data_IF_630390322906
#
_entry.id   IF_630390322906
#
_cell.length_a   1.000
_cell.length_b   1.000
_cell.length_c   1.000
_cell.angle_alpha   90.00
_cell.angle_beta   90.00
_cell.angle_gamma   90.00
#
_symmetry.space_group_name_H-M   'P 1'
#
loop_
_entity.id
_entity.type
_entity.pdbx_description
1 polymer ?
#
# COMPACT_ATOMS: atom_id res chain seq x y z
N UNK A 1 -21.55 45.28 13.82
CA UNK A 1 -21.58 44.48 13.17
C UNK A 1 -21.41 42.83 13.30
N UNK A 2 -22.24 42.14 13.33
CA UNK A 2 -22.20 40.94 13.38
C UNK A 2 -21.74 39.89 12.37
N UNK A 3 -20.21 39.80 11.88
CA UNK A 3 -19.92 38.93 10.65
C UNK A 3 -20.45 38.03 10.26
N UNK A 4 -21.12 37.58 9.25
CA UNK A 4 -21.46 36.81 8.93
C UNK A 4 -20.58 35.61 8.97
N UNK A 5 -20.16 34.83 9.69
CA UNK A 5 -19.34 33.52 9.78
C UNK A 5 -19.35 32.53 8.37
N UNK A 6 -19.05 32.99 7.48
CA UNK A 6 -19.00 31.49 6.62
C UNK A 6 -18.25 30.67 6.84
N UNK A 7 -18.64 29.53 6.63
CA UNK A 7 -17.58 27.96 6.79
C UNK A 7 -16.68 27.95 5.48
N UNK A 8 -16.54 28.97 4.36
CA UNK A 8 -16.03 29.10 3.26
C UNK A 8 -15.22 30.07 3.04
N UNK A 9 -14.12 30.26 2.52
CA UNK A 9 -13.08 31.95 2.76
C UNK A 9 -13.00 31.80 1.05
N UNK A 10 -13.74 32.46 -0.28
CA UNK A 10 -12.99 32.51 -1.18
C UNK A 10 -11.74 33.14 -1.76
N UNK A 11 -11.70 34.27 -1.15
CA UNK A 11 -10.36 34.92 -1.05
C UNK A 11 -9.05 34.03 -0.37
N UNK A 12 -9.30 33.10 -0.03
CA UNK A 12 -8.03 32.03 0.89
C UNK A 12 -7.67 31.18 -0.25
N UNK A 13 -9.14 30.34 -0.11
CA UNK A 13 -9.33 29.51 -1.73
C UNK A 13 -8.65 30.11 -3.35
N UNK A 14 -9.10 31.26 -4.02
CA UNK A 14 -8.19 31.68 -4.92
C UNK A 14 -7.02 32.06 -4.69
N UNK A 15 -6.31 32.48 -3.64
CA UNK A 15 -4.91 33.19 -3.57
C UNK A 15 -3.99 31.27 -3.44
N UNK A 16 -4.65 30.18 -2.91
CA UNK A 16 -4.24 29.26 -2.71
C UNK A 16 -4.03 28.88 -3.68
N UNK A 17 -5.14 28.25 -4.39
CA UNK A 17 -5.08 27.79 -5.63
C UNK A 17 -3.75 28.70 -6.76
N UNK A 18 -4.13 29.94 -7.00
CA UNK A 18 -2.96 30.82 -8.18
C UNK A 18 -1.92 30.34 -7.53
N UNK A 19 -1.23 30.47 -5.98
CA UNK A 19 -0.30 30.34 -5.58
C UNK A 19 0.55 29.32 -6.05
N UNK A 20 0.07 28.09 -5.96
CA UNK A 20 0.46 26.56 -6.11
C UNK A 20 0.17 26.03 -7.74
N UNK A 21 -0.56 26.78 -7.99
CA UNK A 21 -0.94 26.24 -9.66
C UNK A 21 -0.16 25.03 -10.55
N UNK A 22 1.67 25.18 -10.04
CA UNK A 22 2.39 24.33 -10.80
C UNK A 22 2.22 22.63 -10.29
N UNK A 23 2.01 22.85 -9.13
CA UNK A 23 1.68 21.42 -8.87
C UNK A 23 0.42 20.95 -9.76
N UNK A 24 -1.04 21.50 -9.38
CA UNK A 24 -2.12 21.35 -10.69
C UNK A 24 -1.61 20.98 -11.61
N UNK A 25 -1.00 22.11 -12.62
CA UNK A 25 -0.05 21.95 -13.50
C UNK A 25 0.85 20.54 -14.12
N UNK A 26 1.25 19.95 -13.29
CA UNK A 26 2.36 19.00 -13.55
C UNK A 26 1.52 18.02 -13.08
N UNK A 27 0.46 17.89 -12.91
CA UNK A 27 -0.41 16.39 -12.49
C UNK A 27 -1.25 16.38 -13.89
N UNK A 28 -2.00 17.65 -14.41
CA UNK A 28 -2.61 17.31 -15.21
C UNK A 28 -1.79 17.13 -16.58
N UNK A 29 -0.83 17.47 -16.70
CA UNK A 29 0.38 17.76 -18.02
C UNK A 29 1.14 16.32 -18.09
N UNK A 30 0.89 15.40 -16.66
CA UNK A 30 1.25 14.28 -17.10
C UNK A 30 0.16 13.39 -17.24
N UNK A 31 -0.48 13.58 -16.46
CA UNK A 31 -2.01 12.53 -17.32
C UNK A 31 -2.26 13.21 -18.74
N UNK A 32 -2.42 14.09 -19.36
CA UNK A 32 -2.55 14.39 -20.90
C UNK A 32 -1.14 13.64 -21.44
N UNK A 33 -0.16 13.17 -21.25
CA UNK A 33 1.02 12.89 -21.65
C UNK A 33 0.63 11.29 -21.68
N UNK A 34 0.29 10.54 -20.64
CA UNK A 34 -0.09 9.46 -20.32
C UNK A 34 -1.22 8.74 -20.87
N UNK A 35 -1.89 9.26 -20.93
CA UNK A 35 -3.50 8.77 -21.17
C UNK A 35 -4.02 9.44 -22.53
N UNK A 36 -4.57 10.46 -22.93
CA UNK A 36 -4.62 10.79 -24.13
C UNK A 36 -3.89 11.09 -25.29
N UNK A 37 -2.19 11.28 -25.18
CA UNK A 37 -1.02 11.32 -25.74
C UNK A 37 -0.61 9.74 -26.06
N UNK A 38 -0.58 8.92 -24.89
CA UNK A 38 -0.44 7.31 -24.75
C UNK A 38 -0.97 6.62 -26.11
N UNK A 39 -2.70 6.85 -25.77
CA UNK A 39 -4.12 6.28 -26.76
C UNK A 39 -3.66 7.41 -28.03
N UNK A 40 -3.96 8.03 -28.58
CA UNK A 40 -3.30 8.95 -29.72
C UNK A 40 -2.03 8.41 -30.65
N UNK A 41 -0.92 7.62 -29.65
CA UNK A 41 0.03 7.62 -30.21
C UNK A 41 -0.06 5.86 -30.46
N UNK A 42 -1.13 5.31 -29.75
CA UNK A 42 -1.07 3.85 -30.01
C UNK A 42 -2.19 3.55 -31.28
N UNK A 43 -3.44 4.49 -31.05
CA UNK A 43 -4.13 4.31 -32.54
C UNK A 43 -3.09 4.87 -33.74
N UNK A 44 -2.11 5.74 -33.53
CA UNK A 44 -1.33 6.15 -35.10
C UNK A 44 -0.96 5.13 -35.40
N UNK A 45 -0.17 4.40 -34.21
CA UNK A 45 0.70 2.84 -34.75
C UNK A 45 -0.58 1.49 -35.58
N UNK A 46 -1.77 1.70 -34.45
CA UNK A 46 -2.83 0.61 -34.92
C UNK A 46 -3.36 0.86 -36.27
N UNK A 47 -3.65 2.37 -37.13
CA UNK A 47 -3.93 2.63 -38.27
C UNK A 47 -3.00 1.41 -39.57
N UNK A 48 -1.70 1.37 -38.93
CA UNK A 48 -0.68 0.62 -40.27
C UNK A 48 -0.84 -0.61 -40.01
N UNK A 49 -1.58 -1.55 -39.30
CA UNK A 49 -2.25 -2.68 -39.23
C UNK A 49 -2.71 -3.29 -40.10
N UNK A 50 -3.05 -4.70 -40.63
CA UNK A 50 -3.96 -5.08 -41.12
C UNK A 50 -5.72 -5.04 -40.67
N UNK A 51 -5.45 -5.80 -39.63
CA UNK A 51 -6.45 -5.37 -38.60
C UNK A 51 -7.02 -3.93 -37.69
N UNK A 52 -6.49 -2.54 -38.28
CA UNK A 52 -6.94 -1.43 -37.92
C UNK A 52 -8.20 -1.52 -37.16
N UNK A 53 -9.30 -1.61 -37.50
CA UNK A 53 -10.70 -1.22 -37.30
C UNK A 53 -10.47 -1.89 -35.61
N UNK A 54 -9.82 -3.70 -35.70
CA UNK A 54 -9.86 -4.32 -34.35
C UNK A 54 -9.39 -3.37 -33.09
N UNK A 55 -8.24 -3.20 -33.72
CA UNK A 55 -6.96 -3.01 -32.90
C UNK A 55 -7.15 -1.27 -32.70
N UNK A 56 -7.89 -0.35 -33.27
CA UNK A 56 -8.61 0.93 -32.55
C UNK A 56 -9.57 0.68 -31.77
N UNK A 57 -10.21 -0.51 -31.94
CA UNK A 57 -11.57 -0.63 -30.89
C UNK A 57 -10.96 -1.00 -29.44
N UNK A 58 -9.83 -1.95 -29.36
CA UNK A 58 -9.54 -2.57 -28.16
C UNK A 58 -8.97 -1.01 -27.43
N UNK A 59 -8.16 -0.14 -28.02
CA UNK A 59 -7.44 0.93 -27.68
C UNK A 59 -8.05 1.85 -27.21
N UNK A 60 -9.50 2.01 -27.90
CA UNK A 60 -10.15 2.82 -27.34
C UNK A 60 -11.23 2.37 -25.84
N UNK A 61 -11.76 0.94 -25.62
CA UNK A 61 -12.04 0.65 -24.73
C UNK A 61 -11.03 0.55 -23.82
N UNK A 62 -9.93 -0.16 -23.83
CA UNK A 62 -8.97 -1.00 -22.96
C UNK A 62 -8.19 0.33 -22.06
N UNK A 63 -7.51 1.28 -22.78
CA UNK A 63 -6.54 2.23 -22.27
C UNK A 63 -7.36 2.63 -21.16
N UNK A 64 -8.48 3.33 -21.37
CA UNK A 64 -8.93 3.75 -19.85
C UNK A 64 -9.26 3.12 -18.69
N UNK A 65 -9.38 2.37 -19.36
CA UNK A 65 -9.44 0.73 -17.77
C UNK A 65 -8.16 0.29 -17.60
N UNK A 66 -7.41 -0.02 -18.28
CA UNK A 66 -6.48 -0.45 -17.88
C UNK A 66 -5.34 0.83 -17.09
N UNK A 67 -5.79 1.67 -17.64
CA UNK A 67 -4.82 3.15 -17.08
C UNK A 67 -5.75 2.71 -15.28
N UNK A 68 -6.73 2.97 -15.47
CA UNK A 68 -7.25 3.03 -14.04
C UNK A 68 -6.52 2.32 -12.78
N UNK A 69 -6.31 0.72 -13.56
CA UNK A 69 -6.08 -0.37 -12.23
C UNK A 69 -4.84 -0.43 -12.40
N UNK A 70 -3.68 0.26 -13.23
CA UNK A 70 -2.60 0.34 -13.47
C UNK A 70 -1.65 0.58 -11.82
N UNK A 71 -0.96 -0.02 -11.83
CA UNK A 71 0.08 -0.13 -10.46
C UNK A 71 0.56 1.53 -10.02
N UNK A 72 1.30 2.15 -11.00
CA UNK A 72 1.60 3.75 -11.20
C UNK A 72 0.50 4.57 -10.80
N UNK A 73 -0.68 4.28 -10.98
CA UNK A 73 -1.60 5.26 -10.32
C UNK A 73 -2.20 5.64 -8.95
N UNK A 74 -1.97 4.78 -7.79
CA UNK A 74 -2.54 5.02 -6.96
C UNK A 74 -1.18 5.88 -6.41
N UNK A 75 0.42 5.36 -6.83
CA UNK A 75 1.26 6.55 -6.79
C UNK A 75 1.72 7.54 -6.90
N UNK A 76 1.20 7.68 -8.29
CA UNK A 76 1.26 9.07 -8.93
C UNK A 76 0.04 10.04 -7.58
N UNK A 77 -1.46 9.51 -7.68
CA UNK A 77 -2.35 9.79 -7.05
C UNK A 77 -1.92 10.21 -5.75
N UNK A 78 -0.99 9.85 -4.35
CA UNK A 78 -0.11 10.02 -3.63
C UNK A 78 0.60 10.85 -3.44
N UNK A 79 1.63 11.04 -4.49
CA UNK A 79 2.88 11.64 -4.62
C UNK A 79 2.31 13.01 -5.05
N UNK A 80 1.43 13.41 -5.86
CA UNK A 80 0.49 14.68 -6.39
C UNK A 80 -0.36 15.02 -5.25
N UNK A 81 -1.34 14.28 -4.08
CA UNK A 81 -2.30 14.25 -3.30
C UNK A 81 -1.25 14.79 -1.65
N UNK A 82 0.38 14.31 -1.53
CA UNK A 82 1.12 14.62 -0.77
C UNK A 82 1.60 16.02 -1.53
N UNK A 83 2.06 16.35 -2.56
CA UNK A 83 2.67 17.73 -2.79
C UNK A 83 1.45 18.39 -2.86
N UNK A 84 0.23 18.52 -2.88
CA UNK A 84 -0.91 19.24 -2.59
C UNK A 84 -0.98 19.72 -1.50
N UNK A 85 -1.31 18.34 -0.42
CA UNK A 85 -1.23 19.12 1.14
C UNK A 85 -0.34 19.71 2.06
N UNK A 86 0.84 19.50 1.14
CA UNK A 86 2.36 20.04 1.62
C UNK A 86 1.93 21.47 0.78
N UNK A 87 1.68 21.75 0.04
CA UNK A 87 1.73 23.49 -0.22
C UNK A 87 0.54 23.99 0.28
N UNK A 88 -0.86 23.39 0.71
CA UNK A 88 -1.78 23.95 1.26
C UNK A 88 -1.53 24.18 2.60
N UNK A 89 -0.94 23.20 3.24
CA UNK A 89 -0.89 23.31 4.26
C UNK A 89 0.21 23.93 4.84
N UNK A 90 0.92 24.92 4.01
CA UNK A 90 3.11 24.96 4.30
C UNK A 90 3.02 25.66 5.26
N UNK A 91 1.79 26.46 5.89
CA UNK A 91 2.11 27.53 6.79
C UNK A 91 2.32 26.79 7.86
N UNK A 92 1.91 25.52 8.35
CA UNK A 92 1.88 24.88 9.46
C UNK A 92 3.57 24.56 9.91
N UNK A 93 4.22 24.40 8.92
CA UNK A 93 5.63 24.38 9.62
C UNK A 93 6.90 25.59 9.43
N UNK A 94 6.21 26.69 9.25
CA UNK A 94 7.31 27.42 9.90
C UNK A 94 6.89 28.60 10.68
N UNK A 95 7.16 28.66 12.23
CA UNK A 95 6.43 29.56 12.91
C UNK A 95 5.97 31.07 12.70
N UNK A 96 6.71 31.81 11.74
CA UNK A 96 6.54 32.97 10.82
C UNK A 96 5.37 33.10 10.26
N UNK A 97 4.78 32.12 9.33
CA UNK A 97 3.56 31.51 8.48
C UNK A 97 2.68 31.22 9.54
N UNK A 98 2.63 30.37 10.09
CA UNK A 98 2.05 30.00 11.42
C UNK A 98 1.18 30.85 12.18
N UNK A 99 2.10 32.10 12.64
CA UNK A 99 1.88 32.89 13.74
C UNK A 99 0.54 33.96 12.45
N UNK A 100 1.21 34.15 11.05
CA UNK A 100 0.39 34.90 9.98
C UNK A 100 -0.95 34.75 9.73
N UNK A 101 -0.69 32.80 9.59
CA UNK A 101 -2.06 32.63 9.28
C UNK A 101 -3.30 32.39 10.69
N UNK A 102 -2.48 32.59 11.92
CA UNK A 102 -3.31 32.73 13.20
C UNK A 102 -3.89 34.08 13.49
N UNK A 103 -3.25 35.23 13.17
CA UNK A 103 -3.81 36.24 13.17
C UNK A 103 -4.79 36.93 12.10
N UNK A 104 -5.35 36.09 10.68
CA UNK A 104 -6.37 36.04 9.99
C UNK A 104 -7.98 36.10 10.38
N UNK A 105 -8.18 37.31 10.71
CA UNK A 105 -10.08 37.14 11.10
C UNK A 105 -11.15 36.18 10.60
N UNK A 106 -10.60 34.32 10.51
CA UNK A 106 -10.94 33.58 9.86
C UNK A 106 -11.10 32.28 11.01
N UNK A 107 -12.78 31.91 10.79
CA UNK A 107 -12.49 30.40 11.90
C UNK A 107 -11.52 29.59 11.53
N UNK A 108 -11.15 28.74 12.50
CA UNK A 108 -10.19 27.75 11.97
C UNK A 108 -10.68 26.73 10.71
N UNK A 109 -12.15 26.49 10.73
CA UNK A 109 -13.21 25.57 10.40
C UNK A 109 -12.95 25.95 9.13
N UNK A 110 -13.25 27.38 9.02
CA UNK A 110 -13.11 27.62 7.54
C UNK A 110 -12.08 27.97 6.85
N UNK A 111 -11.23 28.35 7.52
CA UNK A 111 -9.43 28.27 6.90
C UNK A 111 -9.10 26.97 6.37
N UNK A 112 -9.52 25.83 6.91
CA UNK A 112 -9.01 24.56 7.24
C UNK A 112 -10.01 23.67 5.65
N UNK A 113 -11.51 23.50 5.85
CA UNK A 113 -11.80 23.58 4.48
C UNK A 113 -11.41 24.63 3.38
N UNK A 114 -11.35 25.84 3.39
CA UNK A 114 -10.86 26.59 2.31
C UNK A 114 -9.50 26.19 1.83
N UNK A 115 -8.58 25.81 2.57
CA UNK A 115 -7.25 25.43 2.27
C UNK A 115 -7.59 23.36 1.84
N UNK A 116 -8.12 22.67 1.97
CA UNK A 116 -8.41 21.77 1.56
C UNK A 116 -8.68 21.22 0.37
N UNK A 117 -10.11 22.41 0.02
CA UNK A 117 -10.63 22.54 -1.17
C UNK A 117 -9.94 22.73 -1.88
N UNK A 118 -9.21 23.67 -1.81
CA UNK A 118 -7.87 24.60 -2.44
C UNK A 118 -7.09 23.40 -3.14
N UNK A 119 -6.82 22.35 -2.47
CA UNK A 119 -5.60 21.35 -2.53
C UNK A 119 -6.42 20.15 -3.26
N UNK A 120 -7.28 20.14 -3.07
CA UNK A 120 -8.32 18.77 -3.49
C UNK A 120 -8.86 18.92 -4.96
N UNK A 121 -9.70 20.01 -5.23
CA UNK A 121 -10.78 20.29 -5.99
C UNK A 121 -9.67 20.78 -7.37
N UNK A 122 -8.56 21.38 -7.56
CA UNK A 122 -7.86 21.71 -8.59
C UNK A 122 -7.51 19.73 -9.56
N UNK A 123 -7.01 19.24 -8.56
CA UNK A 123 -6.60 17.39 -8.66
C UNK A 123 -7.90 17.56 -9.34
N UNK A 124 -8.93 17.20 -9.07
CA UNK A 124 -10.13 16.81 -9.41
C UNK A 124 -10.47 17.19 -10.98
N UNK A 125 -10.33 18.62 -10.63
CA UNK A 125 -10.67 19.39 -11.94
C UNK A 125 -9.31 19.00 -13.37
N UNK A 126 -8.62 18.63 -13.12
CA UNK A 126 -7.19 18.16 -13.60
C UNK A 126 -7.89 17.10 -14.55
N UNK A 127 -8.49 15.90 -13.70
CA UNK A 127 -9.07 14.39 -13.88
C UNK A 127 -10.17 14.94 -15.03
N UNK A 128 -10.97 15.85 -15.06
CA UNK A 128 -12.20 16.09 -15.84
C UNK A 128 -11.36 16.68 -16.89
N UNK A 129 -10.52 17.45 -17.18
CA UNK A 129 -10.00 18.25 -18.20
C UNK A 129 -9.41 16.95 -18.87
N UNK A 130 -8.49 15.48 -18.70
CA UNK A 130 -7.46 14.98 -18.92
C UNK A 130 -9.17 13.70 -19.77
N UNK A 131 -10.29 13.78 -18.80
CA UNK A 131 -11.63 12.85 -19.44
C UNK A 131 -11.94 13.20 -20.51
N UNK A 132 -12.05 15.30 -20.48
CA UNK A 132 -12.37 15.44 -21.69
C UNK A 132 -11.48 15.44 -22.65
N UNK A 133 -10.24 15.64 -22.56
CA UNK A 133 -9.13 15.01 -23.59
C UNK A 133 -9.43 13.84 -24.33
N UNK A 134 -9.58 12.76 -23.14
CA UNK A 134 -9.77 11.41 -23.89
C UNK A 134 -10.87 11.09 -25.09
N UNK A 135 -11.91 11.76 -24.50
CA UNK A 135 -13.37 11.84 -25.19
C UNK A 135 -13.27 12.54 -26.46
N UNK A 136 -12.20 13.78 -26.72
CA UNK A 136 -11.98 14.36 -28.17
C UNK A 136 -11.32 13.51 -28.30
N UNK A 137 -10.34 12.84 -28.06
CA UNK A 137 -9.58 11.54 -29.00
C UNK A 137 -10.81 10.79 -29.49
N UNK A 138 -11.27 10.29 -28.90
CA UNK A 138 -12.39 9.56 -29.39
C UNK A 138 -13.75 9.55 -30.21
N UNK A 139 -13.96 10.96 -30.08
CA UNK A 139 -15.05 11.77 -30.90
C UNK A 139 -14.07 11.74 -32.38
N UNK A 140 -12.67 12.12 -32.81
CA UNK A 140 -11.95 12.02 -33.77
C UNK A 140 -11.87 10.68 -34.19
N UNK A 141 -11.94 9.82 -33.53
CA UNK A 141 -11.86 8.48 -34.08
C UNK A 141 -13.27 7.55 -34.83
N UNK A 142 -14.24 8.67 -34.45
CA UNK A 142 -16.03 8.35 -34.65
C UNK A 142 -16.55 7.67 -33.50
N UNK A 143 -16.10 7.42 -32.54
CA UNK A 143 -16.56 6.47 -31.93
C UNK A 143 -16.36 7.28 -30.51
N UNK A 144 -17.59 7.34 -29.40
CA UNK A 144 -17.81 8.00 -28.05
C UNK A 144 -17.98 6.50 -27.07
N UNK A 145 -16.96 6.22 -26.12
CA UNK A 145 -17.09 5.48 -25.39
C UNK A 145 -17.37 6.05 -24.05
N UNK A 146 -18.28 6.28 -23.52
CA UNK A 146 -18.58 7.12 -21.85
C UNK A 146 -18.25 6.07 -20.92
N UNK A 147 -18.35 5.18 -21.18
CA UNK A 147 -18.35 4.00 -19.89
C UNK A 147 -16.90 3.41 -19.27
N UNK A 148 -15.89 3.37 -20.08
CA UNK A 148 -14.12 3.14 -19.63
C UNK A 148 -13.89 4.53 -19.43
N UNK A 149 -14.01 5.87 -20.00
CA UNK A 149 -13.46 7.44 -19.63
C UNK A 149 -14.14 7.82 -17.78
N UNK A 150 -15.81 7.46 -18.11
CA UNK A 150 -15.99 7.38 -16.70
C UNK A 150 -15.50 7.18 -15.39
N UNK A 151 -15.05 5.40 -15.54
CA UNK A 151 -14.34 4.21 -14.92
C UNK A 151 -12.93 5.12 -14.54
N UNK A 152 -12.52 5.32 -15.43
CA UNK A 152 -11.44 6.12 -15.60
C UNK A 152 -11.63 7.15 -14.48
N UNK A 153 -12.12 8.56 -14.82
CA UNK A 153 -12.84 9.49 -14.27
C UNK A 153 -13.13 8.87 -12.50
N UNK A 154 -13.66 8.09 -12.37
CA UNK A 154 -14.40 8.07 -10.95
C UNK A 154 -13.28 7.51 -9.87
N UNK A 155 -12.75 6.42 -10.42
CA UNK A 155 -12.07 5.84 -9.73
C UNK A 155 -11.04 6.68 -9.48
N UNK A 156 -9.95 7.34 -10.10
CA UNK A 156 -8.56 8.37 -10.08
C UNK A 156 -8.63 9.95 -9.15
N UNK A 157 -10.44 9.68 -9.21
CA UNK A 157 -10.30 10.76 -8.35
C UNK A 157 -11.33 10.53 -6.81
N UNK A 158 -11.73 9.26 -6.75
CA UNK A 158 -12.14 8.47 -4.99
C UNK A 158 -10.40 8.15 -4.86
N UNK A 159 -9.72 7.82 -5.83
CA UNK A 159 -7.67 7.98 -5.17
C UNK A 159 -7.40 9.04 -4.51
N UNK A 160 -7.34 10.30 -5.53
CA UNK A 160 -6.94 11.36 -5.17
C UNK A 160 -7.85 11.69 -4.07
N UNK A 161 -9.16 11.39 -3.48
CA UNK A 161 -9.78 12.12 -2.58
C UNK A 161 -8.83 11.09 -1.15
N UNK A 162 -8.66 9.96 -1.38
CA UNK A 162 -7.92 8.93 -0.19
C UNK A 162 -6.93 9.30 0.35
N UNK A 163 -5.88 9.80 -1.15
CA UNK A 163 -4.65 10.12 -0.76
C UNK A 163 -4.52 11.98 -0.04
N UNK A 164 -5.32 12.68 -0.73
CA UNK A 164 -5.20 13.58 0.18
C UNK A 164 -5.77 14.22 1.40
N UNK A 165 -7.01 13.05 1.89
CA UNK A 165 -7.57 13.17 2.65
C UNK A 165 -6.32 12.59 3.96
N UNK A 166 -5.70 11.33 3.76
CA UNK A 166 -4.57 10.61 4.25
C UNK A 166 -3.25 11.85 4.57
N UNK A 167 -3.14 12.66 3.05
CA UNK A 167 -1.93 13.33 3.50
C UNK A 167 -1.94 14.42 4.42
N UNK A 168 -3.05 15.21 4.24
CA UNK A 168 -4.02 16.59 5.07
C UNK A 168 -3.81 15.90 6.33
N UNK A 169 -4.51 14.92 7.28
CA UNK A 169 -4.31 14.41 8.30
C UNK A 169 -2.88 13.98 8.57
N UNK A 170 -1.40 13.71 7.96
CA UNK A 170 -0.99 13.63 8.25
C UNK A 170 0.12 15.37 8.30
N UNK A 171 -0.24 15.90 7.73
CA UNK A 171 0.34 17.44 7.75
C UNK A 171 0.03 17.73 9.33
N UNK A 172 -1.59 17.08 9.94
CA UNK A 172 -1.44 17.71 10.91
C UNK A 172 -1.16 17.01 12.32
N UNK A 173 -0.23 16.37 12.34
CA UNK A 173 0.56 15.29 13.37
C UNK A 173 1.81 15.95 12.92
N UNK A 174 2.25 16.44 12.56
CA UNK A 174 4.06 17.21 12.15
C UNK A 174 3.99 18.83 11.45
N UNK A 175 4.86 19.64 12.37
CA UNK A 175 5.27 20.50 11.85
C UNK A 175 6.62 20.65 11.29
N UNK A 176 6.91 19.50 10.64
CA UNK A 176 8.01 19.90 9.68
C UNK A 176 7.69 19.14 8.30
N UNK A 177 8.10 20.00 7.19
CA UNK A 177 7.75 19.98 5.55
C UNK A 177 9.15 18.67 5.21
N UNK A 178 9.81 18.10 5.99
CA UNK A 178 10.58 16.87 5.31
C UNK A 178 9.90 15.75 6.17
N UNK A 179 9.08 15.82 6.98
CA UNK A 179 8.56 14.38 7.83
C UNK A 179 7.47 14.22 7.35
N UNK A 180 6.47 15.23 6.83
CA UNK A 180 5.05 14.91 6.34
C UNK A 180 5.15 13.98 5.50
N UNK A 181 6.26 14.15 4.24
CA UNK A 181 5.56 13.08 3.32
C UNK A 181 6.37 11.83 3.31
N UNK A 182 7.51 11.93 4.61
CA UNK A 182 7.63 10.31 4.89
C UNK A 182 6.48 9.83 5.84
N UNK A 183 5.82 10.33 6.58
CA UNK A 183 4.66 9.90 7.59
C UNK A 183 3.36 9.43 6.53
N UNK A 184 3.25 10.33 5.33
CA UNK A 184 2.49 10.17 4.75
C UNK A 184 2.88 8.57 3.83
N UNK A 185 3.76 8.46 3.43
CA UNK A 185 4.39 7.16 2.64
C UNK A 185 4.01 5.86 3.86
N UNK A 186 4.55 6.15 4.86
CA UNK A 186 4.74 5.05 5.94
C UNK A 186 2.86 5.01 6.38
N UNK A 187 2.03 5.74 7.06
CA UNK A 187 0.57 5.04 6.63
C UNK A 187 0.35 4.55 5.85
N UNK A 188 0.90 4.78 4.07
CA UNK A 188 -0.13 4.21 3.09
C UNK A 188 0.21 3.11 2.99
N UNK A 189 1.52 2.45 3.14
CA UNK A 189 2.33 1.57 2.99
C UNK A 189 2.46 0.46 4.29
N UNK A 190 2.65 1.34 5.46
CA UNK A 190 2.60 0.13 7.16
C UNK A 190 2.49 -1.11 6.91
N UNK A 191 0.95 -1.39 6.33
CA UNK A 191 0.56 -2.72 6.85
C UNK A 191 1.09 -3.37 5.74
N UNK A 192 0.84 -3.34 4.30
CA UNK A 192 1.78 -4.01 3.41
C UNK A 192 3.21 -4.38 3.73
N UNK A 193 4.09 -3.15 4.00
CA UNK A 193 5.56 -3.20 4.84
C UNK A 193 5.31 -4.74 5.84
N UNK A 194 4.38 -4.59 6.95
CA UNK A 194 4.62 -5.12 8.15
C UNK A 194 4.30 -6.42 7.49
N UNK A 195 3.26 -7.32 6.54
CA UNK A 195 2.71 -7.89 6.21
C UNK A 195 3.60 -8.45 5.04
N UNK A 196 4.54 -8.29 4.44
CA UNK A 196 5.77 -8.59 3.51
C UNK A 196 6.82 -9.10 4.47
N UNK A 197 7.00 -8.25 5.41
CA UNK A 197 8.71 -9.22 6.47
C UNK A 197 8.01 -9.99 7.64
N UNK A 198 7.18 -10.36 7.85
CA UNK A 198 6.17 -11.11 8.94
C UNK A 198 6.11 -12.16 8.18
N UNK A 199 5.37 -12.20 6.65
CA UNK A 199 5.42 -13.22 5.46
C UNK A 199 6.90 -13.61 5.21
N UNK A 200 7.35 -12.94 5.37
CA UNK A 200 9.12 -13.16 5.12
C UNK A 200 9.92 -13.68 5.86
N UNK A 201 9.97 -13.62 7.25
CA UNK A 201 10.14 -14.25 8.40
C UNK A 201 9.15 -15.57 8.64
N UNK A 202 7.86 -15.71 8.43
CA UNK A 202 7.60 -16.80 8.63
C UNK A 202 7.85 -18.21 7.58
N UNK A 203 8.07 -17.78 5.96
CA UNK A 203 8.89 -18.63 4.95
C UNK A 203 10.25 -18.91 5.08
N UNK A 204 11.13 -17.77 5.88
CA UNK A 204 12.00 -18.76 6.40
C UNK A 204 12.48 -19.70 7.51
N UNK A 205 11.45 -18.94 8.78
CA UNK A 205 11.92 -19.49 9.90
C UNK A 205 10.69 -21.06 10.27
N UNK A 206 9.62 -20.92 9.72
CA UNK A 206 8.43 -21.37 9.92
C UNK A 206 8.35 -22.90 8.45
N UNK A 207 8.36 -23.96 9.66
CA UNK A 207 8.73 -25.38 8.16
C UNK A 207 7.12 -25.68 7.53
N UNK A 208 7.06 -25.53 6.21
CA UNK A 208 5.81 -26.02 5.30
C UNK A 208 5.21 -24.62 5.75
N UNK A 209 5.56 -23.36 6.11
CA UNK A 209 4.42 -22.16 5.61
C UNK A 209 4.74 -21.65 4.50
N UNK A 210 3.72 -21.33 3.64
CA UNK A 210 3.80 -21.52 2.09
C UNK A 210 3.39 -19.95 2.25
N UNK A 211 3.26 -18.57 1.24
CA UNK A 211 2.36 -17.72 1.29
C UNK A 211 1.57 -18.05 -0.17
N UNK A 212 0.03 -18.20 0.57
CA UNK A 212 -0.85 -18.28 -0.34
C UNK A 212 -1.39 -16.72 -1.22
N UNK A 213 -0.35 -15.29 -1.01
CA UNK A 213 -1.23 -14.37 -1.39
C UNK A 213 -2.58 -13.82 -1.37
N UNK A 214 -3.26 -14.06 -0.05
CA UNK A 214 -3.90 -13.79 0.13
C UNK A 214 -4.36 -13.20 1.27
N UNK A 215 -3.50 -12.77 2.39
CA UNK A 215 -3.91 -11.59 3.26
C UNK A 215 -4.37 -11.00 3.30
N UNK A 216 -5.17 -10.47 4.52
CA UNK A 216 -6.19 -9.20 4.48
C UNK A 216 -5.08 -7.86 5.22
N UNK A 217 -4.70 -8.17 5.66
CA UNK A 217 -3.71 -7.06 6.59
C UNK A 217 -3.31 -6.16 5.17
N UNK A 218 -2.15 -6.64 4.01
CA UNK A 218 -1.96 -5.52 3.79
C UNK A 218 -3.12 -4.53 2.63
N UNK A 219 -4.77 -5.08 2.87
CA UNK A 219 -5.41 -4.29 2.46
C UNK A 219 -5.95 -3.22 3.35
N UNK A 220 -4.71 -2.82 4.43
CA UNK A 220 -5.33 -1.59 5.00
C UNK A 220 -3.79 -0.70 4.53
N UNK A 221 -3.11 -1.01 3.69
CA UNK A 221 -2.27 -0.08 3.21
C UNK A 221 -3.22 0.02 1.58
N UNK A 222 -3.82 1.67 1.86
CA UNK A 222 -4.67 2.21 0.52
C UNK A 222 -3.96 1.85 -0.85
N UNK A 223 -2.42 1.76 -1.06
CA UNK A 223 -1.51 1.74 -2.14
C UNK A 223 -1.90 0.26 -2.59
N UNK A 224 -1.48 -0.61 -1.76
CA UNK A 224 -1.63 -2.12 -2.14
C UNK A 224 -3.04 -2.64 -2.50
N UNK A 225 -4.13 -2.66 -1.51
CA UNK A 225 -5.38 -2.44 -1.81
C UNK A 225 -5.95 -2.34 -3.01
N UNK A 226 -5.76 -0.90 -3.57
CA UNK A 226 -6.29 -0.75 -4.71
C UNK A 226 -5.82 -0.99 -5.88
N UNK A 227 -4.70 -1.43 -5.59
CA UNK A 227 -3.55 -1.92 -6.70
C UNK A 227 -4.02 -3.27 -6.94
N UNK A 228 -5.01 -4.60 -5.89
CA UNK A 228 -5.26 -5.66 -5.84
C UNK A 228 -6.63 -5.97 -6.06
N UNK A 229 -7.47 -4.79 -5.60
CA UNK A 229 -9.02 -4.89 -5.82
C UNK A 229 -9.67 -4.25 -6.62
N UNK A 230 -8.91 -3.16 -7.73
CA UNK A 230 -9.10 -2.73 -8.78
C UNK A 230 -8.81 -3.50 -10.17
N UNK A 231 -9.29 -4.11 -10.40
CA UNK A 231 -9.14 -5.15 -11.72
C UNK A 231 -10.14 -4.71 -13.58
N UNK A 232 -9.51 -4.83 -14.48
CA UNK A 232 -10.17 -4.74 -15.80
C UNK A 232 -9.57 -5.70 -16.14
N UNK A 233 -10.91 -6.45 -17.01
CA UNK A 233 -10.44 -7.60 -17.89
C UNK A 233 -10.98 -7.27 -19.57
N UNK A 234 -10.22 -7.69 -20.39
CA UNK A 234 -10.47 -8.20 -21.29
C UNK A 234 -11.37 -9.44 -21.75
N UNK A 235 -12.51 -9.37 -22.10
CA UNK A 235 -13.93 -10.14 -22.46
C UNK A 235 -13.52 -10.35 -24.05
N UNK A 236 -12.72 -12.01 -24.58
CA UNK A 236 -12.84 -12.52 -25.38
C UNK A 236 -13.90 -13.98 -25.77
N UNK A 237 -14.54 -13.77 -26.81
CA UNK A 237 -15.54 -14.79 -27.22
C UNK A 237 -15.21 -15.63 -28.63
N UNK A 238 -14.83 -17.05 -28.53
CA UNK A 238 -14.52 -17.48 -29.68
C UNK A 238 -15.95 -17.56 -30.70
N UNK A 239 -15.07 -17.09 -31.86
CA UNK A 239 -15.78 -17.24 -33.09
C UNK A 239 -16.49 -18.96 -33.55
N UNK A 240 -16.74 -18.69 -34.44
CA UNK A 240 -17.16 -20.76 -34.90
C UNK A 240 -16.36 -20.76 -35.50
N UNK A 241 -15.18 -20.16 -35.97
CA UNK A 241 -13.92 -20.84 -36.55
C UNK A 241 -12.34 -20.56 -35.74
N UNK A 242 -12.96 -20.68 -34.27
CA UNK A 242 -12.38 -20.89 -32.95
C UNK A 242 -11.08 -19.53 -32.85
N UNK A 243 -11.41 -18.49 -33.32
CA UNK A 243 -11.01 -17.59 -33.35
C UNK A 243 -10.83 -16.90 -32.28
N UNK A 244 -10.66 -16.40 -31.12
CA UNK A 244 -11.13 -15.40 -29.85
C UNK A 244 -10.73 -13.64 -30.42
N UNK A 245 -12.25 -13.11 -30.35
CA UNK A 245 -12.49 -11.72 -30.20
C UNK A 245 -12.77 -11.31 -29.11
N UNK A 246 -12.30 -9.56 -29.08
CA UNK A 246 -12.68 -8.86 -28.03
C UNK A 246 -14.02 -8.83 -28.36
N UNK A 247 -14.80 -8.62 -26.96
CA UNK A 247 -15.99 -8.33 -27.00
C UNK A 247 -16.70 -7.12 -26.40
N UNK A 248 -15.67 -7.04 -25.25
CA UNK A 248 -15.83 -5.82 -24.40
C UNK A 248 -14.76 -5.82 -23.04
N UNK A 249 -14.95 -5.25 -22.44
CA UNK A 249 -14.01 -4.87 -21.07
C UNK A 249 -15.06 -5.12 -19.94
N UNK A 250 -13.97 -5.54 -18.63
CA UNK A 250 -14.86 -5.90 -17.20
C UNK A 250 -14.05 -5.14 -16.47
N UNK A 251 -14.93 -4.35 -15.81
CA UNK A 251 -14.12 -3.27 -14.56
C UNK A 251 -14.82 -4.08 -12.94
N UNK A 252 -13.89 -4.69 -12.15
CA UNK A 252 -14.67 -4.87 -10.96
C UNK A 252 -13.73 -3.91 -10.13
N UNK A 253 -14.13 -3.81 -8.49
CA UNK A 253 -13.48 -3.13 -7.45
C UNK A 253 -14.06 -1.79 -7.24
N UNK A 254 -15.62 -1.00 -7.87
CA UNK A 254 -16.39 -0.07 -7.23
C UNK A 254 -16.08 -0.03 -6.08
N UNK A 255 -16.97 -1.03 -5.32
CA UNK A 255 -16.87 -1.27 -3.78
C UNK A 255 -15.59 -0.78 -3.22
N UNK A 256 -14.42 -1.20 -3.50
CA UNK A 256 -13.06 -0.42 -2.90
C UNK A 256 -12.91 0.69 -2.85
N UNK A 257 -13.07 0.90 -4.36
CA UNK A 257 -12.73 2.39 -4.48
C UNK A 257 -13.57 2.97 -3.65
N UNK A 258 -15.26 3.09 -3.87
CA UNK A 258 -15.63 3.96 -2.62
C UNK A 258 -15.35 4.06 -1.31
N UNK A 259 -15.10 2.70 -0.40
CA UNK A 259 -14.40 2.00 0.77
C UNK A 259 -13.15 2.92 1.41
N UNK A 260 -12.26 2.78 -0.06
CA UNK A 260 -11.13 3.94 0.58
C UNK A 260 -11.24 5.67 0.30
N UNK A 261 -12.49 5.82 -0.86
CA UNK A 261 -12.67 6.89 -0.77
C UNK A 261 -13.20 7.79 0.74
N UNK A 262 -14.21 6.89 0.73
CA UNK A 262 -15.22 7.15 2.20
C UNK A 262 -13.96 6.99 3.37
N UNK A 263 -12.69 6.26 3.38
CA UNK A 263 -11.74 6.39 4.48
C UNK A 263 -11.05 7.73 4.34
N UNK A 264 -10.49 8.53 3.00
CA UNK A 264 -9.64 9.29 2.97
C UNK A 264 -10.53 10.66 3.50
N UNK A 265 -12.20 10.62 3.47
CA UNK A 265 -12.89 11.88 3.58
C UNK A 265 -12.91 11.40 5.12
N UNK A 266 -13.21 10.16 5.95
CA UNK A 266 -13.12 10.04 7.19
C UNK A 266 -11.41 10.70 7.88
N UNK A 267 -10.70 10.26 7.63
CA UNK A 267 -8.72 11.26 7.45
C UNK A 267 -9.06 12.61 7.21
N UNK A 268 -10.12 13.16 6.31
CA UNK A 268 -10.26 14.81 6.07
C UNK A 268 -11.18 14.92 7.37
N UNK A 269 -11.76 14.71 7.74
CA UNK A 269 -12.41 14.93 9.10
C UNK A 269 -11.80 14.60 10.36
N UNK A 270 -10.93 13.56 10.61
CA UNK A 270 -10.21 13.78 11.60
C UNK A 270 -9.20 14.92 11.44
N UNK A 271 -8.42 15.16 10.34
CA UNK A 271 -7.43 16.24 10.11
C UNK A 271 -8.00 17.80 10.34
N UNK A 272 -9.67 17.71 10.28
CA UNK A 272 -10.62 18.98 10.66
C UNK A 272 -9.96 18.96 12.09
N UNK A 273 -10.37 18.28 12.89
CA UNK A 273 -10.84 17.93 14.35
C UNK A 273 -9.12 18.11 15.23
N UNK A 274 -8.28 18.19 14.35
CA UNK A 274 -7.04 18.18 14.54
C UNK A 274 -6.74 19.58 14.69
N UNK A 275 -6.74 19.89 13.44
CA UNK A 275 -6.53 21.48 12.83
C UNK A 275 -7.08 22.21 13.89
N UNK A 276 -8.35 22.16 14.47
CA UNK A 276 -9.09 22.65 15.53
C UNK A 276 -8.51 22.94 16.87
N UNK A 277 -7.67 21.81 17.48
CA UNK A 277 -6.89 22.16 18.40
C UNK A 277 -5.48 22.21 18.55
N UNK A 278 -4.72 22.42 17.01
CA UNK A 278 -3.49 22.19 16.93
C UNK A 278 -3.28 23.58 17.63
N UNK A 279 -1.80 23.74 18.44
CA UNK A 279 -1.10 24.72 18.81
C UNK A 279 0.10 25.07 17.64
N UNK A 280 -0.05 26.71 17.63
CA UNK A 280 0.70 27.27 16.78
C UNK A 280 2.07 27.20 17.19
N UNK A 281 2.47 27.02 18.16
CA UNK A 281 3.65 26.90 18.72
C UNK A 281 4.49 25.40 18.11
N UNK A 282 3.34 24.49 17.96
CA UNK A 282 4.25 23.38 17.47
C UNK A 282 4.96 22.96 15.38
N UNK A 283 4.91 24.46 15.49
CA UNK A 283 5.21 25.21 13.77
C UNK A 283 6.74 23.96 14.02
N UNK A 284 7.30 23.92 13.08
CA UNK A 284 9.03 23.33 12.79
C UNK A 284 9.04 21.86 13.79
N UNK A 285 8.25 21.56 14.95
CA UNK A 285 8.62 20.14 15.45
C UNK A 285 8.04 18.80 14.55
N UNK A 286 8.65 17.95 14.74
CA UNK A 286 8.75 16.71 14.26
C UNK A 286 7.23 15.67 14.49
N UNK A 287 7.06 16.19 15.76
CA UNK A 287 5.66 15.63 16.10
C UNK A 287 5.30 16.76 16.52
N UNK A 288 3.93 17.17 16.15
CA UNK A 288 2.91 18.17 16.79
C UNK A 288 2.09 18.26 17.44
N UNK A 289 1.77 16.50 17.91
CA UNK A 289 1.04 16.34 18.49
C UNK A 289 1.60 15.79 19.46
N UNK A 290 1.43 15.89 21.11
CA UNK A 290 2.44 15.37 22.18
C UNK A 290 1.84 13.84 22.64
N UNK A 291 0.72 13.32 22.87
CA UNK A 291 0.62 12.29 22.54
C UNK A 291 1.24 11.35 21.91
N UNK A 292 1.16 11.54 20.79
CA UNK A 292 1.75 10.75 19.25
C UNK A 292 3.27 10.55 19.70
N UNK A 293 4.11 11.48 20.71
CA UNK A 293 5.63 11.36 20.72
C UNK A 293 6.16 9.53 21.04
N UNK A 294 5.32 8.97 22.07
CA UNK A 294 5.83 8.01 22.41
C UNK A 294 5.50 7.09 21.19
N UNK A 295 4.26 7.11 20.49
CA UNK A 295 3.94 6.60 19.11
C UNK A 295 4.71 6.25 18.49
N UNK A 296 5.36 7.54 17.96
CA UNK A 296 6.36 7.61 16.78
C UNK A 296 7.65 7.06 17.26
N UNK A 297 8.13 7.52 18.20
CA UNK A 297 9.67 6.36 18.42
C UNK A 297 9.33 4.99 18.63
N UNK A 298 8.21 4.22 19.25
CA UNK A 298 8.25 3.09 19.14
C UNK A 298 7.56 2.61 17.52
N UNK A 299 6.97 3.33 17.10
CA UNK A 299 6.76 2.55 15.61
C UNK A 299 8.30 3.05 14.52
N UNK A 300 9.21 3.35 14.92
CA UNK A 300 10.18 4.14 13.96
C UNK A 300 11.37 2.88 14.88
N UNK A 301 10.89 2.59 16.20
CA UNK A 301 11.98 1.33 17.07
C UNK A 301 11.51 0.25 16.48
N UNK A 302 10.67 -0.48 16.28
CA UNK A 302 10.03 -1.53 15.70
C UNK A 302 10.07 -1.96 14.33
N UNK A 303 9.60 -0.53 13.56
CA UNK A 303 9.97 -0.45 11.76
C UNK A 303 11.34 -0.87 11.67
N UNK A 304 12.67 -0.19 12.68
CA UNK A 304 14.19 -0.41 12.45
C UNK A 304 14.22 -2.13 12.44
N UNK A 305 14.26 -1.98 13.94
CA UNK A 305 13.94 -3.74 14.27
C UNK A 305 13.47 -4.81 13.07
N UNK A 306 12.47 -4.49 12.30
CA UNK A 306 12.12 -5.55 10.99
C UNK A 306 13.09 -5.30 9.94
N UNK A 307 12.84 -3.89 9.97
CA UNK A 307 13.43 -3.12 8.26
C UNK A 307 15.07 -3.52 8.38
N UNK A 308 15.87 -3.21 9.43
CA UNK A 308 17.18 -3.33 8.91
C UNK A 308 17.39 -4.51 9.94
N UNK A 309 17.05 -5.04 10.79
CA UNK A 309 17.19 -6.21 11.32
C UNK A 309 17.17 -7.68 10.26
N UNK A 310 16.00 -7.80 9.62
CA UNK A 310 15.59 -8.53 8.28
C UNK A 310 16.59 -8.04 7.31
N UNK A 311 16.82 -6.91 6.45
CA UNK A 311 17.90 -6.75 5.52
C UNK A 311 19.26 -7.30 5.79
N UNK A 312 19.95 -6.68 7.16
CA UNK A 312 20.88 -7.36 7.68
C UNK A 312 21.22 -9.02 7.74
N UNK A 313 19.68 -9.47 8.28
CA UNK A 313 19.99 -10.84 8.11
C UNK A 313 20.40 -11.51 6.65
N UNK A 314 19.27 -11.13 6.06
CA UNK A 314 19.35 -11.04 4.10
C UNK A 314 20.93 -11.05 3.68
N UNK A 315 21.49 -9.97 3.97
CA UNK A 315 23.01 -9.81 3.62
C UNK A 315 23.65 -11.03 3.94
N UNK A 316 23.49 -11.52 5.32
CA UNK A 316 24.74 -12.48 5.56
C UNK A 316 24.09 -13.89 5.76
N UNK A 317 22.85 -14.48 5.94
CA UNK A 317 22.14 -15.33 5.71
C UNK A 317 21.18 -15.62 4.92
N UNK A 318 20.82 -14.46 3.78
CA UNK A 318 19.62 -14.65 3.14
C UNK A 318 18.98 -15.88 2.21
N UNK A 319 20.35 -17.00 2.03
CA UNK A 319 19.51 -18.41 1.86
C UNK A 319 19.43 -19.31 2.29
N UNK A 320 19.19 -18.90 3.79
CA UNK A 320 19.05 -19.91 4.76
C UNK A 320 17.10 -20.06 4.79
N UNK A 321 16.68 -21.30 4.44
CA UNK A 321 15.45 -22.18 4.76
C UNK A 321 15.52 -22.91 5.54
N UNK A 322 14.46 -22.35 6.94
CA UNK A 322 14.14 -23.41 8.03
C UNK A 322 15.10 -22.78 9.25
N UNK A 323 16.04 -21.66 9.24
CA UNK A 323 16.54 -21.30 10.15
C UNK A 323 16.32 -21.19 11.55
N UNK A 324 16.96 -22.51 12.66
CA UNK A 324 16.69 -22.77 13.52
C UNK A 324 17.85 -22.37 14.25
N UNK A 325 18.04 -21.90 15.58
CA UNK A 325 19.10 -21.90 16.85
C UNK A 325 20.12 -20.99 16.25
N UNK A 326 21.25 -20.73 15.72
CA UNK A 326 22.02 -19.65 15.41
C UNK A 326 21.24 -19.04 14.62
N UNK A 327 20.54 -19.31 13.52
CA UNK A 327 20.38 -18.05 12.54
C UNK A 327 18.77 -17.27 13.51
N UNK A 328 18.12 -17.84 13.91
CA UNK A 328 17.04 -17.34 14.91
C UNK A 328 17.95 -16.19 15.78
N UNK A 329 18.76 -16.70 16.24
CA UNK A 329 19.98 -15.77 17.28
C UNK A 329 20.13 -14.67 16.55
N UNK A 330 20.63 -14.52 15.50
CA UNK A 330 21.40 -14.08 14.45
C UNK A 330 20.19 -12.69 13.75
N UNK A 331 19.37 -13.46 13.56
CA UNK A 331 18.08 -12.58 13.43
C UNK A 331 17.52 -11.36 14.93
N UNK A 332 17.45 -12.10 15.77
CA UNK A 332 17.55 -11.36 16.74
C UNK A 332 17.80 -10.62 17.29
N UNK A 333 19.49 -10.72 16.99
CA UNK A 333 20.37 -9.74 17.42
C UNK A 333 20.56 -8.64 16.67
N UNK A 334 20.12 -8.90 15.25
CA UNK A 334 20.04 -7.70 13.91
C UNK A 334 18.74 -6.74 14.17
N UNK A 335 17.89 -7.58 14.71
CA UNK A 335 16.33 -6.89 15.08
C UNK A 335 16.87 -5.96 16.53
N UNK A 336 17.65 -6.26 16.96
CA UNK A 336 17.76 -5.33 18.34
C UNK A 336 18.88 -4.38 17.89
N UNK A 337 19.74 -4.53 16.48
CA UNK A 337 20.75 -3.34 16.12
C UNK A 337 19.66 -2.49 15.61
N UNK A 338 18.88 -3.04 14.72
CA UNK A 338 17.86 -2.22 14.22
C UNK A 338 16.69 -1.34 15.16
N UNK A 339 16.17 -1.61 16.22
CA UNK A 339 15.74 -1.23 17.13
C UNK A 339 16.70 0.04 17.85
N UNK A 340 17.96 -0.30 18.01
CA UNK A 340 18.33 0.37 18.64
C UNK A 340 18.31 1.92 17.94
N UNK A 341 18.83 1.75 16.43
CA UNK A 341 19.13 2.27 15.56
C UNK A 341 17.61 3.56 15.62
N UNK A 342 16.73 2.64 15.15
CA UNK A 342 15.06 3.47 15.05
C UNK A 342 14.62 4.36 16.32
N UNK A 343 14.96 3.61 17.71
CA UNK A 343 14.69 4.23 18.43
C UNK A 343 15.29 5.32 19.47
N UNK A 344 16.39 5.34 18.55
CA UNK A 344 17.17 6.77 19.00
C UNK A 344 17.19 7.67 18.06
N UNK A 345 17.58 7.31 16.42
CA UNK A 345 16.70 8.32 15.73
C UNK A 345 15.65 8.51 16.02
N UNK A 346 14.59 8.61 16.44
CA UNK A 346 13.12 9.07 16.76
C UNK A 346 13.61 9.66 18.08
N UNK A 347 14.03 9.75 18.79
CA UNK A 347 14.61 10.53 20.58
C UNK A 347 15.42 11.62 20.09
N UNK A 348 16.41 11.40 19.11
CA UNK A 348 17.05 12.72 18.85
C UNK A 348 15.92 13.26 17.84
N UNK A 349 15.05 13.17 16.71
CA UNK A 349 14.35 13.69 16.26
C UNK A 349 13.06 14.47 17.11
N UNK A 350 12.50 13.93 17.55
CA UNK A 350 11.64 14.37 19.23
C UNK A 350 12.44 15.23 19.92
N UNK A 351 13.09 15.77 20.04
CA UNK A 351 14.41 16.38 21.32
C UNK A 351 15.48 17.20 20.04
N UNK A 352 15.39 17.21 18.68
CA UNK A 352 16.21 17.97 18.80
C UNK A 352 17.66 18.10 18.70
N UNK A 353 18.18 17.02 19.34
CA UNK A 353 19.46 16.80 20.05
C UNK A 353 20.49 15.74 19.88
N UNK A 354 21.23 15.80 19.72
CA UNK A 354 21.75 14.26 19.82
C UNK A 354 22.27 13.84 21.16
N UNK A 355 21.99 14.37 22.07
CA UNK A 355 22.36 14.18 23.78
C UNK A 355 21.63 13.70 24.12
N UNK A 356 21.29 12.38 23.24
CA UNK A 356 19.83 11.30 23.74
C UNK A 356 19.92 10.05 24.53
N UNK A 357 21.80 9.88 24.64
CA UNK A 357 21.96 9.06 25.08
C UNK A 357 22.39 8.82 26.85
N UNK A 358 21.83 10.35 27.21
CA UNK A 358 22.40 10.53 28.89
C UNK A 358 20.83 10.18 29.44
N UNK A 359 20.87 9.35 30.56
CA UNK A 359 19.50 9.03 31.39
C UNK A 359 19.06 7.09 31.16
N UNK A 360 18.80 6.45 32.26
CA UNK A 360 18.70 5.33 31.97
C UNK A 360 17.23 4.74 31.60
N UNK A 361 16.63 5.42 32.15
CA UNK A 361 15.24 5.44 31.96
C UNK A 361 14.68 5.37 30.43
N UNK A 362 15.50 5.93 29.63
CA UNK A 362 15.11 5.51 27.87
C UNK A 362 15.60 4.58 27.09
N UNK A 363 16.82 3.71 28.14
CA UNK A 363 17.27 2.17 28.11
C UNK A 363 16.14 1.56 28.37
N UNK A 364 15.11 1.58 28.96
CA UNK A 364 13.79 0.88 29.29
C UNK A 364 12.68 0.57 28.34
N UNK A 365 12.58 1.68 27.60
CA UNK A 365 11.95 1.90 26.53
C UNK A 365 12.48 0.61 25.37
N UNK A 366 13.78 1.23 24.88
CA UNK A 366 14.31 0.61 24.43
C UNK A 366 14.82 -1.24 24.84
N UNK A 367 14.95 -1.40 25.53
CA UNK A 367 14.72 -2.90 26.63
C UNK A 367 13.24 -3.68 25.87
N UNK A 368 12.48 -3.03 25.88
CA UNK A 368 10.75 -3.90 25.64
C UNK A 368 10.53 -4.02 24.42
N UNK A 369 11.53 -2.96 23.48
CA UNK A 369 11.17 -3.46 22.16
C UNK A 369 11.92 -4.83 21.84
N UNK A 370 13.61 -4.38 22.30
CA UNK A 370 14.50 -6.07 21.90
C UNK A 370 13.71 -7.28 22.59
N UNK A 371 13.24 -6.95 23.87
CA UNK A 371 12.23 -8.01 24.59
C UNK A 371 11.41 -8.36 23.59
N UNK A 372 10.28 -7.41 22.96
CA UNK A 372 8.98 -8.06 21.64
C UNK A 372 9.65 -8.45 20.90
N UNK A 373 11.35 -7.94 20.44
CA UNK A 373 11.65 -8.76 19.29
C UNK A 373 12.26 -9.96 19.31
N UNK A 374 12.99 -10.23 20.19
CA UNK A 374 13.30 -11.54 20.60
C UNK A 374 12.40 -12.02 20.92
N UNK A 375 11.24 -12.07 21.87
CA UNK A 375 9.80 -13.02 21.96
C UNK A 375 9.32 -13.10 20.34
N UNK A 376 9.42 -12.63 19.44
CA UNK A 376 9.08 -12.90 18.16
C UNK A 376 9.51 -13.91 17.37
N UNK A 377 10.91 -13.30 17.43
CA UNK A 377 11.72 -14.90 16.84
C UNK A 377 11.68 -15.73 17.69
N UNK A 378 11.77 -16.12 18.80
CA UNK A 378 11.68 -17.21 19.05
C UNK A 378 10.21 -17.94 19.28
N UNK A 379 9.14 -17.08 19.32
CA UNK A 379 7.76 -17.78 18.82
C UNK A 379 7.31 -17.85 17.23
N UNK A 380 8.54 -17.74 16.48
CA UNK A 380 8.80 -17.99 15.06
C UNK A 380 9.20 -19.09 14.40
N UNK A 381 10.79 -19.20 15.60
CA UNK A 381 11.19 -20.55 15.78
C UNK A 381 10.45 -21.81 16.45
N UNK A 382 9.56 -21.72 17.30
CA UNK A 382 8.79 -22.84 18.45
C UNK A 382 7.46 -23.22 16.55
N UNK A 383 7.40 -22.66 15.81
CA UNK A 383 6.32 -23.71 15.15
C UNK A 383 5.15 -22.67 15.25
N UNK A 384 4.86 -21.62 15.72
CA UNK A 384 3.82 -20.63 15.81
C UNK A 384 2.85 -21.65 16.55
N UNK A 385 3.12 -21.93 17.40
CA UNK A 385 1.58 -22.72 18.19
C UNK A 385 1.60 -24.12 17.79
N UNK A 386 2.58 -24.88 17.33
CA UNK A 386 2.61 -26.28 16.74
C UNK A 386 1.89 -25.90 15.04
N UNK A 387 1.95 -25.08 14.25
CA UNK A 387 1.35 -25.02 13.31
C UNK A 387 1.78 -25.69 12.04
N UNK A 388 3.23 -25.87 12.60
CA UNK A 388 4.14 -27.18 11.56
C UNK A 388 3.85 -28.77 12.17
N UNK A 389 3.11 -28.81 12.70
CA UNK A 389 2.41 -29.96 13.22
C UNK A 389 1.04 -30.35 12.91
N UNK A 390 0.25 -29.30 12.82
CA UNK A 390 -0.97 -29.47 12.74
C UNK A 390 -1.59 -29.88 11.62
N UNK A 391 -2.43 -31.33 11.68
CA UNK A 391 -3.15 -31.61 10.36
C UNK A 391 -4.27 -31.33 10.25
N UNK A 392 -5.34 -30.96 9.60
CA UNK A 392 -6.73 -30.94 9.48
C UNK A 392 -7.07 -32.33 9.84
N UNK A 393 -8.75 -32.38 10.23
CA UNK A 393 -9.25 -33.53 10.15
C UNK A 393 -9.67 -34.29 9.08
N UNK A 394 -9.75 -35.56 8.88
CA UNK A 394 -10.52 -35.70 7.49
C UNK A 394 -11.45 -34.98 7.15
N UNK A 395 -12.74 -34.87 8.01
CA UNK A 395 -13.74 -34.22 8.13
C UNK A 395 -13.75 -33.07 7.65
N UNK A 396 -12.66 -32.00 7.52
CA UNK A 396 -12.67 -30.68 7.42
C UNK A 396 -11.88 -30.63 6.02
N UNK A 397 -11.71 -31.50 5.56
CA UNK A 397 -10.63 -31.63 4.06
C UNK A 397 -11.97 -31.62 2.75
N UNK A 398 -12.41 -30.97 1.72
CA UNK A 398 -13.00 -30.74 0.94
C UNK A 398 -12.36 -31.35 -0.16
N UNK A 399 -10.81 -30.81 -0.78
CA UNK A 399 -9.95 -30.98 -1.83
C UNK A 399 -9.01 -30.66 -1.68
N UNK A 400 -7.80 -31.13 -2.18
CA UNK A 400 -6.50 -31.17 -2.51
C UNK A 400 -6.00 -30.56 -3.23
N UNK A 401 -5.45 -29.70 -3.41
CA UNK A 401 -4.75 -29.04 -4.35
C UNK A 401 -2.96 -29.30 -4.36
N UNK A 402 -2.61 -29.37 -5.83
CA UNK A 402 -1.10 -30.17 -5.68
C UNK A 402 -0.92 -28.89 -7.21
N UNK A 403 0.46 -27.63 -6.85
CA UNK A 403 0.68 -27.00 -7.37
C UNK A 403 2.16 -27.38 -7.58
N UNK A 404 2.70 -27.83 -8.79
CA UNK A 404 3.71 -28.42 -9.27
C UNK A 404 4.67 -27.15 -10.33
N UNK A 405 5.84 -26.54 -9.33
CA UNK A 405 6.44 -25.50 -9.68
C UNK A 405 7.19 -25.45 -11.30
N UNK A 406 5.82 -25.37 -12.52
CA UNK A 406 6.08 -25.46 -13.81
C UNK A 406 5.27 -24.75 -14.79
N UNK A 407 4.56 -23.77 -13.74
CA UNK A 407 3.45 -22.77 -14.61
C UNK A 407 1.85 -23.82 -14.79
N UNK A 408 1.85 -25.00 -14.43
CA UNK A 408 0.77 -25.79 -14.67
C UNK A 408 -0.34 -25.23 -13.55
N UNK A 409 -1.83 -25.05 -13.81
CA UNK A 409 -2.76 -24.56 -13.26
C UNK A 409 -2.89 -25.91 -12.06
N UNK A 410 -3.13 -25.39 -10.97
CA UNK A 410 -3.00 -26.00 -9.56
C UNK A 410 -4.46 -27.33 -10.06
N UNK A 411 -3.79 -28.38 -9.77
CA UNK A 411 -4.35 -29.83 -9.91
C UNK A 411 -5.55 -29.92 -8.76
N UNK A 412 -7.08 -29.73 -8.75
CA UNK A 412 -7.37 -29.88 -7.67
C UNK A 412 -8.34 -31.59 -7.57
N UNK A 413 -7.86 -32.09 -7.01
CA UNK A 413 -8.03 -33.28 -6.46
C UNK A 413 -9.21 -33.81 -5.47
N UNK A 414 -10.51 -33.90 -5.52
CA UNK A 414 -11.47 -34.09 -4.71
C UNK A 414 -12.13 -35.66 -4.60
N UNK A 415 -11.62 -36.52 -5.13
CA UNK A 415 -11.47 -37.67 -4.61
C UNK A 415 -11.11 -38.49 -3.43
N UNK A 416 -12.13 -39.26 -2.62
CA UNK A 416 -11.75 -39.68 -1.94
C UNK A 416 -10.48 -40.34 -0.99
N UNK A 417 -9.63 -41.40 -2.15
CA UNK A 417 -8.29 -41.70 -1.91
C UNK A 417 -7.30 -40.91 -2.26
N UNK A 418 -7.16 -39.59 -2.60
CA UNK A 418 -6.30 -39.18 -3.59
C UNK A 418 -6.10 -38.13 -2.23
N UNK A 419 -7.34 -37.43 -1.40
CA UNK A 419 -7.49 -37.02 -0.15
C UNK A 419 -6.32 -37.44 1.11
N UNK A 420 -6.69 -38.73 0.93
CA UNK A 420 -6.44 -39.63 1.96
C UNK A 420 -4.31 -40.35 1.48
N UNK A 421 -4.24 -40.25 0.70
CA UNK A 421 -3.05 -40.11 0.30
C UNK A 421 -2.16 -38.65 0.45
N UNK A 422 -2.93 -38.23 -0.10
CA UNK A 422 -2.26 -36.60 0.61
C UNK A 422 -2.23 -36.46 1.65
N UNK A 423 -3.04 -36.63 2.85
CA UNK A 423 -2.97 -36.92 3.94
C UNK A 423 -1.77 -37.13 4.68
N UNK A 424 -1.71 -38.98 4.36
CA UNK A 424 -0.65 -39.73 4.34
C UNK A 424 0.81 -39.22 4.55
N UNK A 425 0.95 -38.78 2.95
CA UNK A 425 2.39 -37.90 2.38
C UNK A 425 2.69 -36.74 3.58
N UNK A 426 1.19 -36.36 3.82
CA UNK A 426 2.06 -34.81 4.93
C UNK A 426 1.87 -35.25 6.63
N UNK A 427 1.33 -36.35 6.75
CA UNK A 427 2.07 -37.07 8.02
C UNK A 427 3.46 -37.66 7.99
N UNK A 428 3.96 -38.19 6.92
CA UNK A 428 5.03 -38.71 6.61
C UNK A 428 5.90 -37.53 6.46
N UNK A 429 5.97 -36.53 5.82
CA UNK A 429 6.68 -35.01 5.95
C UNK A 429 6.69 -34.72 7.22
N UNK A 430 5.61 -34.77 8.05
CA UNK A 430 5.81 -33.89 9.95
C UNK A 430 7.13 -34.91 10.28
N UNK A 431 6.41 -36.49 10.12
CA UNK A 431 7.45 -37.24 10.70
C UNK A 431 8.87 -37.31 10.47
N UNK A 432 8.86 -36.92 9.70
CA UNK A 432 10.46 -36.58 9.07
C UNK A 432 10.68 -34.85 8.86
N UNK A 433 10.32 -34.46 9.85
CA UNK A 433 10.38 -32.65 9.83
C UNK A 433 11.88 -32.60 9.51
N UNK A 434 12.81 -33.24 10.41
CA UNK A 434 13.96 -32.99 11.21
C UNK A 434 14.87 -33.03 9.72
N UNK A 435 14.81 -34.45 8.85
CA UNK A 435 15.41 -35.01 7.22
C UNK A 435 15.33 -33.30 6.31
N UNK A 436 14.10 -33.33 6.49
CA UNK A 436 13.55 -32.12 5.21
C UNK A 436 14.57 -30.99 5.43
N UNK A 437 14.02 -30.30 6.77
CA UNK A 437 14.90 -29.45 7.16
C UNK A 437 16.59 -29.38 7.24
N UNK A 438 17.02 -30.43 7.21
CA UNK A 438 18.52 -30.86 7.18
C UNK A 438 18.89 -30.47 5.97
N UNK A 439 18.02 -30.94 4.61
CA UNK A 439 18.32 -31.44 3.20
C UNK A 439 17.93 -29.83 2.62
N UNK A 440 16.83 -29.25 3.24
CA UNK A 440 16.54 -28.29 2.61
C UNK A 440 17.55 -26.86 2.52
N UNK A 441 18.19 -26.52 4.24
CA UNK A 441 19.63 -26.14 4.19
C UNK A 441 20.80 -26.74 3.42
N UNK A 442 21.12 -28.10 3.36
CA UNK A 442 21.79 -28.68 2.37
C UNK A 442 21.95 -28.31 0.96
N UNK A 443 20.94 -27.96 0.61
CA UNK A 443 20.58 -27.60 -0.90
C UNK A 443 21.16 -26.21 -1.42
N UNK A 444 21.48 -25.04 -0.39
CA UNK A 444 21.89 -24.21 -1.00
C UNK A 444 23.44 -24.20 -1.59
N UNK A 445 23.95 -25.32 -1.55
CA UNK A 445 25.19 -24.77 -2.20
C UNK A 445 25.14 -26.08 -3.80
N UNK A 446 24.24 -26.14 -4.78
CA UNK A 446 24.24 -26.07 -5.46
C UNK A 446 23.13 -27.71 -6.46
N UNK A 447 22.27 -27.96 -5.95
CA UNK A 447 21.57 -29.17 -6.74
C UNK A 447 19.78 -28.46 -6.37
N UNK A 448 19.54 -28.81 -7.36
CA UNK A 448 17.99 -28.44 -7.59
C UNK A 448 17.18 -29.03 -6.65
N UNK A 449 16.69 -29.54 -5.62
CA UNK A 449 15.63 -30.11 -4.90
C UNK A 449 14.01 -30.40 -5.33
N UNK A 450 13.93 -31.05 -5.59
CA UNK A 450 12.26 -31.18 -5.06
C UNK A 450 11.48 -30.36 -4.49
N UNK A 451 10.90 -29.66 -4.47
CA UNK A 451 10.37 -28.60 -3.60
C UNK A 451 8.86 -29.62 -3.40
N UNK A 452 9.04 -29.91 -1.78
CA UNK A 452 8.07 -30.72 -1.53
C UNK A 452 7.16 -29.78 -1.30
N UNK A 453 7.05 -28.18 -0.98
CA UNK A 453 6.96 -27.23 -0.19
C UNK A 453 5.02 -26.86 -0.33
N UNK A 454 4.89 -27.80 -1.75
CA UNK A 454 3.67 -27.37 -2.27
C UNK A 454 2.28 -28.31 -2.44
N UNK A 455 2.26 -29.26 -1.11
CA UNK A 455 0.60 -29.69 -0.93
C UNK A 455 0.13 -28.55 0.05
N UNK A 456 -0.87 -28.04 -0.58
CA UNK A 456 -1.79 -26.95 -0.43
C UNK A 456 -3.21 -27.61 0.18
N UNK A 457 -3.66 -27.80 1.37
CA UNK A 457 -5.02 -28.59 1.56
C UNK A 457 -5.65 -27.16 1.83
N UNK A 458 -6.66 -27.25 1.00
CA UNK A 458 -7.12 -26.07 0.91
C UNK A 458 -8.45 -26.58 2.10
N UNK A 459 -8.85 -25.97 3.08
CA UNK A 459 -10.01 -25.66 4.31
C UNK A 459 -11.40 -25.31 3.16
N UNK A 460 -12.30 -26.20 3.60
CA UNK A 460 -13.57 -25.67 2.70
C UNK A 460 -13.88 -24.89 3.39
N UNK A 461 -14.33 -23.90 2.28
CA UNK A 461 -15.53 -22.73 2.84
C UNK A 461 -16.65 -23.83 3.27
N UNK A 462 -17.51 -23.29 4.38
CA UNK A 462 -17.92 -23.77 4.68
C UNK A 462 -19.42 -23.56 4.03
N UNK A 463 -20.14 -24.64 3.99
CA UNK A 463 -21.42 -24.73 3.04
C UNK A 463 -22.43 -24.11 4.55
N UNK A 464 -22.91 -22.78 4.01
CA UNK A 464 -24.08 -22.14 4.52
C UNK A 464 -25.32 -22.77 3.87
#
# INVERSE_FOLDING_TARGET
MRSRTSFFNPALFKKTVVRFWPVWFLYAFIWLLLLPGGMSGELARSLRMENAAYASMRILMGTPLEAAVSPYVPLLALAFSCASAMAVFSHLYSPRSAAAYGALPVRREAAFLSLSLAGLLPLLAANVIVAAAVLAVEALCGTLLLWPVMTWLGVVSLECLTFFGICAFCAQLTGSMIVMPVLAIVVNAAAWFVEGVVTALLTTFVFGYTYSGRNAVSLLSPIDGLQRLLVASAQYEEDAEGISRLVGYEFSGWGAALIYGAVGLAFLVFALLLYRRRRLETAGDVVAVGCLKPVFKYLLSLGGALCLGYLLFGITSGSVRYGTGIYALELALFMCVGAFIGYFAAEMLIKKSFAVFRGAKRYIGFGIVCLCSMLFVVFCETGFFGYETRLPTREDVASVSLEVYRGGKPSAFTADEDIDAAMALHEDIIAHKSVHESQANAYTTGTQPLDLSLIHISEPTRRS
#
